data_IF_480312215988
#
_entry.id   IF_480312215988
#
_cell.length_a   1.000
_cell.length_b   1.000
_cell.length_c   1.000
_cell.angle_alpha   90.00
_cell.angle_beta   90.00
_cell.angle_gamma   90.00
#
_symmetry.space_group_name_H-M   'P 1'
#
loop_
_entity.id
_entity.type
_entity.pdbx_description
1 polymer ?
#
# COMPACT_ATOMS: atom_id res chain seq x y z
N UNK A 1 -0.93 4.23 -23.41
CA UNK A 1 -2.22 4.25 -22.45
C UNK A 1 -2.37 5.52 -22.71
N UNK A 2 -4.05 6.53 -22.58
CA UNK A 2 -3.92 7.73 -22.63
C UNK A 2 -3.87 8.39 -21.02
N UNK A 3 -3.33 9.41 -20.70
CA UNK A 3 -3.20 9.89 -19.08
C UNK A 3 -4.81 9.36 -18.86
N UNK A 4 -4.34 9.11 -17.47
CA UNK A 4 -5.51 9.20 -16.36
C UNK A 4 -5.20 9.99 -14.73
N UNK A 5 -6.36 10.39 -14.66
CA UNK A 5 -6.77 11.50 -14.01
C UNK A 5 -7.65 10.58 -12.74
N UNK A 6 -7.51 10.78 -11.33
CA UNK A 6 -8.38 10.66 -10.26
C UNK A 6 -8.65 11.31 -9.32
N UNK A 7 -9.72 11.94 -9.28
CA UNK A 7 -10.34 12.83 -8.62
C UNK A 7 -11.10 12.57 -7.15
N UNK A 8 -10.70 12.73 -6.18
CA UNK A 8 -12.13 13.00 -5.33
C UNK A 8 -12.75 14.47 -5.22
N UNK A 9 -13.74 14.65 -5.88
CA UNK A 9 -15.02 15.28 -6.23
C UNK A 9 -15.74 15.95 -4.84
N UNK A 10 -15.57 15.22 -3.84
CA UNK A 10 -16.43 15.40 -2.55
C UNK A 10 -15.31 15.64 -1.89
N UNK A 11 -14.09 16.05 -1.66
CA UNK A 11 -12.64 16.26 -0.87
C UNK A 11 -13.53 17.42 -0.34
N UNK A 12 -13.72 18.80 -0.67
CA UNK A 12 -14.19 20.01 0.10
C UNK A 12 -15.04 19.41 0.97
N UNK A 13 -16.01 18.52 0.93
CA UNK A 13 -17.24 18.00 2.04
C UNK A 13 -16.05 17.40 3.16
N UNK A 14 -15.03 16.95 3.20
CA UNK A 14 -14.64 16.06 3.68
C UNK A 14 -14.91 14.59 3.58
N UNK A 15 -15.03 13.72 2.77
CA UNK A 15 -15.27 12.77 2.63
C UNK A 15 -13.76 12.15 1.68
N UNK A 16 -13.39 11.09 2.19
CA UNK A 16 -12.35 10.17 1.59
C UNK A 16 -12.90 9.31 0.61
N UNK A 17 -11.79 8.87 0.00
CA UNK A 17 -11.76 8.24 -0.76
C UNK A 17 -10.31 7.67 -0.68
N UNK A 18 -10.98 6.17 -0.39
CA UNK A 18 -10.26 5.49 0.06
C UNK A 18 -9.72 3.79 -1.13
N UNK A 19 -8.47 3.49 -1.69
CA UNK A 19 -8.06 2.39 -2.13
C UNK A 19 -7.25 1.64 -1.74
N UNK A 20 -7.51 0.66 -0.68
CA UNK A 20 -7.02 -0.31 0.11
C UNK A 20 -6.75 -1.77 -0.73
N UNK A 21 -5.31 -2.66 -0.20
CA UNK A 21 -5.93 -3.61 -0.15
C UNK A 21 -4.90 -4.50 0.72
N UNK A 22 -4.99 -5.74 0.84
CA UNK A 22 -3.88 -6.36 2.32
C UNK A 22 -3.56 -7.72 2.19
N UNK A 23 -2.59 -7.31 0.80
CA UNK A 23 -1.66 -8.08 0.71
C UNK A 23 -0.38 -7.62 0.65
N UNK A 24 0.42 -8.67 1.06
CA UNK A 24 1.99 -8.48 1.76
C UNK A 24 2.92 -9.47 0.54
N UNK A 25 3.76 -8.74 0.52
CA UNK A 25 4.85 -9.82 -0.62
C UNK A 25 5.05 -10.73 -0.40
N UNK A 26 4.74 -11.23 0.94
CA UNK A 26 4.81 -13.09 0.93
C UNK A 26 3.49 -13.95 1.08
N UNK A 27 2.65 -13.19 0.45
CA UNK A 27 1.32 -13.27 0.86
C UNK A 27 0.38 -13.96 -0.03
N UNK A 28 0.67 -15.36 0.19
CA UNK A 28 -0.13 -16.61 -0.65
C UNK A 28 -2.23 -16.24 -0.61
N UNK A 29 -2.34 -16.07 -2.04
CA UNK A 29 -3.57 -16.69 -2.62
C UNK A 29 -4.30 -17.92 -2.11
N UNK A 30 -5.48 -18.06 -1.24
CA UNK A 30 -6.31 -19.34 -1.10
C UNK A 30 -7.01 -19.35 -2.38
N UNK A 31 -7.35 -19.99 -3.23
CA UNK A 31 -8.39 -20.43 -4.74
C UNK A 31 -8.93 -18.80 -4.78
N UNK A 32 -8.27 -18.67 -6.71
CA UNK A 32 -8.97 -17.66 -7.15
C UNK A 32 -10.11 -18.56 -7.97
N UNK A 33 -11.38 -18.31 -7.76
CA UNK A 33 -12.12 -18.93 -9.08
C UNK A 33 -11.74 -18.29 -10.52
N UNK A 34 -12.52 -19.26 -11.06
CA UNK A 34 -12.22 -18.46 -12.97
C UNK A 34 -12.66 -17.28 -12.85
N UNK A 35 -13.05 -16.13 -11.82
CA UNK A 35 -13.76 -15.12 -12.15
C UNK A 35 -12.28 -14.31 -11.43
N UNK A 36 -11.62 -14.78 -10.83
CA UNK A 36 -10.63 -14.14 -9.76
C UNK A 36 -11.07 -13.59 -8.61
N UNK A 37 -12.17 -14.45 -8.46
CA UNK A 37 -12.49 -14.01 -6.61
C UNK A 37 -12.29 -15.36 -5.62
N UNK A 38 -11.63 -14.86 -4.26
CA UNK A 38 -12.06 -16.30 -3.47
C UNK A 38 -13.39 -16.97 -3.28
N UNK A 39 -13.25 -18.23 -3.41
CA UNK A 39 -13.56 -18.77 -3.30
C UNK A 39 -13.90 -19.94 -2.29
N UNK A 40 -14.45 -19.92 -0.89
CA UNK A 40 -14.46 -20.79 0.47
C UNK A 40 -14.42 -22.14 -0.23
N UNK A 41 -15.34 -22.71 -0.91
CA UNK A 41 -15.42 -24.20 -1.34
C UNK A 41 -13.98 -24.84 -1.70
N UNK A 42 -12.87 -23.41 -2.73
CA UNK A 42 -11.69 -24.05 -3.20
C UNK A 42 -10.70 -23.60 -2.26
N UNK A 43 -11.25 -23.01 -1.08
CA UNK A 43 -9.98 -22.93 -0.09
C UNK A 43 -8.41 -23.73 0.10
N UNK A 44 -9.12 -25.19 0.35
CA UNK A 44 -8.13 -25.96 0.09
C UNK A 44 -7.48 -26.88 -1.11
N UNK A 45 -8.15 -26.23 -2.18
CA UNK A 45 -7.33 -26.48 -3.59
C UNK A 45 -6.47 -25.19 -3.57
N UNK A 46 -4.86 -25.26 -3.37
CA UNK A 46 -3.93 -24.77 -3.33
C UNK A 46 -3.51 -24.69 -4.90
N UNK A 47 -4.35 -23.43 -5.12
CA UNK A 47 -3.77 -22.94 -6.75
C UNK A 47 -2.72 -22.57 -6.34
N UNK A 48 -1.80 -22.57 -7.90
CA UNK A 48 -0.32 -21.97 -7.97
C UNK A 48 -0.41 -20.81 -7.31
N UNK A 49 0.58 -20.87 -5.98
CA UNK A 49 1.02 -19.39 -5.43
C UNK A 49 0.93 -18.34 -6.38
N UNK A 50 0.05 -17.52 -6.95
CA UNK A 50 -0.15 -16.68 -7.38
C UNK A 50 0.65 -15.36 -6.32
N UNK A 51 1.98 -14.99 -6.62
CA UNK A 51 2.81 -14.32 -5.94
C UNK A 51 2.14 -12.90 -6.40
N UNK A 52 1.78 -12.07 -5.30
CA UNK A 52 1.30 -10.58 -5.09
C UNK A 52 2.20 -10.00 -6.32
N UNK A 53 1.30 -9.27 -6.73
CA UNK A 53 1.85 -8.71 -7.69
C UNK A 53 3.23 -7.58 -7.11
N UNK A 54 3.70 -6.89 -7.66
CA UNK A 54 4.95 -6.37 -7.55
C UNK A 54 5.06 -5.43 -5.70
N UNK A 55 5.88 -6.09 -5.07
CA UNK A 55 5.93 -5.89 -3.34
C UNK A 55 4.30 -5.97 -2.76
N UNK A 56 3.32 -6.51 -2.94
CA UNK A 56 2.07 -6.42 -2.36
C UNK A 56 1.35 -5.41 -2.61
N UNK A 57 1.66 -4.41 -3.55
CA UNK A 57 1.20 -3.23 -3.78
C UNK A 57 0.01 -2.56 -4.32
N UNK A 58 -0.74 -2.35 -3.59
CA UNK A 58 -2.46 -1.93 -3.71
C UNK A 58 -2.96 -1.45 -4.78
N UNK A 59 -2.35 -0.85 -5.55
CA UNK A 59 -1.91 0.17 -6.97
C UNK A 59 -0.49 0.06 -7.18
N UNK A 60 -0.57 -0.28 -8.82
CA UNK A 60 0.76 -0.44 -9.71
C UNK A 60 0.41 0.69 -10.71
N UNK A 61 1.04 1.09 -10.88
CA UNK A 61 1.66 2.12 -11.80
C UNK A 61 2.42 1.46 -13.17
N UNK A 62 2.07 0.85 -14.19
CA UNK A 62 3.17 0.52 -14.80
C UNK A 62 3.95 1.07 -16.14
N UNK A 63 5.12 0.75 -16.07
CA UNK A 63 5.57 1.33 -17.13
C UNK A 63 5.29 1.76 -18.60
N UNK A 64 4.36 1.08 -19.17
CA UNK A 64 3.38 1.57 -19.72
C UNK A 64 2.35 2.56 -19.80
N UNK A 65 2.11 3.62 -18.79
CA UNK A 65 1.64 4.16 -18.75
C UNK A 65 2.28 5.61 -19.00
N UNK A 66 1.49 6.56 -19.58
CA UNK A 66 2.02 7.84 -20.15
C UNK A 66 1.67 9.12 -19.23
N UNK A 67 1.27 8.79 -18.18
CA UNK A 67 1.30 9.77 -17.03
C UNK A 67 -0.08 9.56 -16.47
N UNK A 68 -0.16 10.27 -15.33
CA UNK A 68 -1.29 9.84 -13.88
C UNK A 68 -1.20 11.05 -13.16
N UNK A 69 -2.28 10.99 -12.80
CA UNK A 69 -2.16 11.93 -11.62
C UNK A 69 -3.30 11.76 -11.00
N UNK A 70 -3.17 12.22 -9.51
CA UNK A 70 -4.43 11.57 -8.52
C UNK A 70 -4.25 12.68 -7.15
N UNK A 71 -5.73 13.45 -6.93
CA UNK A 71 -6.13 14.74 -6.43
C UNK A 71 -6.95 14.33 -5.25
N UNK A 72 -6.71 14.44 -3.66
CA UNK A 72 -7.05 13.97 -2.88
C UNK A 72 -7.72 12.40 -2.44
N UNK A 73 -6.97 11.40 -2.68
CA UNK A 73 -6.70 9.99 -2.58
C UNK A 73 -6.21 9.52 -1.87
N UNK A 74 -6.83 8.23 -1.24
CA UNK A 74 -5.81 7.81 -0.19
C UNK A 74 -5.60 6.35 -0.59
N UNK A 75 -4.09 5.73 -0.95
CA UNK A 75 -4.10 4.93 -1.17
C UNK A 75 -3.26 4.14 -0.13
N UNK A 76 -3.51 2.78 0.44
CA UNK A 76 -3.26 2.10 1.50
C UNK A 76 -3.41 0.52 1.66
N UNK A 77 -1.71 -0.16 1.68
CA UNK A 77 -1.95 -1.46 2.22
C UNK A 77 -2.37 -1.42 3.83
N UNK A 78 -3.49 -2.47 3.58
CA UNK A 78 -4.17 -2.46 4.95
C UNK A 78 -3.10 -3.80 5.80
N UNK A 79 -2.20 -4.23 5.18
CA UNK A 79 -1.58 -5.35 5.58
C UNK A 79 -1.06 -5.90 7.10
N UNK A 80 -0.04 -4.69 7.05
CA UNK A 80 -0.04 -4.81 8.61
C UNK A 80 -0.53 -3.39 9.42
N UNK A 81 -2.03 -3.17 9.14
CA UNK A 81 -2.69 -2.22 9.80
C UNK A 81 -3.99 -2.59 10.88
N UNK A 82 -4.54 -3.63 9.88
CA UNK A 82 -5.59 -4.08 10.44
C UNK A 82 -5.86 -5.06 9.53
N UNK A 83 -6.94 -6.01 9.95
CA UNK A 83 -7.89 -6.78 9.22
C UNK A 83 -8.83 -6.48 8.76
N UNK A 84 -9.24 -6.54 7.37
CA UNK A 84 -10.88 -6.69 6.42
C UNK A 84 -10.78 -7.35 6.93
N UNK A 85 -12.15 -7.19 6.13
CA UNK A 85 -13.88 -8.16 5.91
C UNK A 85 -13.24 -9.03 4.66
N UNK A 86 -12.28 -9.12 3.76
CA UNK A 86 -11.46 -9.74 2.30
C UNK A 86 -10.76 -10.58 2.94
N UNK A 87 -9.89 -10.40 4.05
CA UNK A 87 -9.19 -11.14 4.77
C UNK A 87 -9.20 -12.15 5.58
N UNK A 88 -10.97 -11.88 5.57
CA UNK A 88 -11.23 -13.79 6.75
C UNK A 88 -12.00 -13.81 6.04
N UNK A 89 -12.59 -13.44 4.47
CA UNK A 89 -12.95 -13.97 3.56
C UNK A 89 -12.07 -15.18 3.36
N UNK A 90 -10.92 -14.61 2.72
CA UNK A 90 -9.77 -15.30 2.61
C UNK A 90 -8.77 -16.48 3.34
N UNK A 91 -9.86 -16.99 4.47
CA UNK A 91 -9.25 -17.75 5.65
C UNK A 91 -8.62 -17.15 6.92
N UNK A 92 -8.37 -15.63 6.75
CA UNK A 92 -7.84 -15.48 7.80
C UNK A 92 -8.13 -15.52 9.33
N UNK A 93 -7.89 -16.16 10.22
CA UNK A 93 -8.62 -15.86 11.47
C UNK A 93 -8.30 -14.75 12.29
N UNK A 94 -9.17 -13.75 12.62
CA UNK A 94 -9.01 -12.51 13.41
C UNK A 94 -8.40 -12.91 14.93
N UNK A 95 -8.94 -14.66 15.24
CA UNK A 95 -8.00 -14.59 16.43
C UNK A 95 -6.62 -15.38 16.62
N UNK A 96 -6.10 -15.42 15.40
CA UNK A 96 -4.30 -15.71 15.02
C UNK A 96 -3.85 -14.54 14.41
N UNK A 97 -4.44 -13.82 14.28
CA UNK A 97 -3.46 -12.08 13.96
C UNK A 97 -3.87 -11.52 15.24
N UNK A 98 -2.68 -11.08 15.60
CA UNK A 98 -2.23 -10.15 16.54
C UNK A 98 -2.79 -8.14 16.35
N UNK A 99 -3.10 -7.88 15.00
CA UNK A 99 -3.52 -7.45 14.81
C UNK A 99 -4.93 -6.73 15.20
N UNK A 100 -5.30 -5.47 16.11
CA UNK A 100 -6.51 -5.55 16.52
C UNK A 100 -7.01 -4.38 14.88
N UNK A 101 -7.51 -3.43 15.53
CA UNK A 101 -7.77 -2.33 14.66
C UNK A 101 -6.64 -1.25 14.18
N UNK A 102 -6.88 -0.33 12.98
CA UNK A 102 -5.38 0.32 13.00
C UNK A 102 -5.29 1.22 13.87
N UNK A 103 -4.34 1.01 14.51
CA UNK A 103 -3.61 1.68 15.33
C UNK A 103 -2.55 2.57 15.06
N UNK A 104 -2.36 4.02 14.67
CA UNK A 104 -1.08 4.84 14.53
C UNK A 104 0.02 5.01 15.67
N UNK A 105 -0.51 4.41 16.91
CA UNK A 105 0.58 4.62 18.21
C UNK A 105 1.26 3.27 18.50
N UNK A 106 0.97 2.02 18.05
CA UNK A 106 1.25 1.21 18.51
C UNK A 106 1.96 0.35 17.08
N UNK A 107 3.03 -0.58 17.24
CA UNK A 107 3.86 -1.59 16.78
C UNK A 107 3.01 -2.34 15.96
N UNK A 108 3.11 -2.63 14.97
CA UNK A 108 2.17 -3.69 14.14
C UNK A 108 3.17 -4.80 13.96
N UNK A 109 3.56 -5.84 15.18
CA UNK A 109 4.58 -6.49 15.11
C UNK A 109 3.77 -8.08 14.68
N UNK A 110 2.64 -7.79 14.13
CA UNK A 110 1.84 -9.34 13.92
C UNK A 110 2.38 -9.86 12.75
N UNK A 111 2.01 -9.71 11.68
CA UNK A 111 2.21 -10.79 10.50
C UNK A 111 3.65 -10.36 10.00
N UNK A 112 4.57 -10.36 10.94
CA UNK A 112 5.84 -10.40 10.72
C UNK A 112 5.81 -8.68 10.21
N UNK A 113 6.86 -7.91 11.66
CA UNK A 113 7.50 -6.47 11.24
C UNK A 113 8.39 -6.54 10.09
N UNK A 114 8.73 -7.71 9.36
CA UNK A 114 9.92 -8.03 8.33
C UNK A 114 8.89 -7.48 6.93
N UNK A 115 7.67 -7.89 7.47
CA UNK A 115 6.90 -8.12 5.92
C UNK A 115 6.48 -7.01 4.58
N UNK A 116 6.93 -6.58 4.06
CA UNK A 116 6.60 -5.72 3.27
C UNK A 116 5.31 -5.68 2.47
N UNK A 117 4.77 -4.36 2.88
CA UNK A 117 3.19 -4.23 2.36
C UNK A 117 3.27 -2.97 1.24
N UNK A 118 3.08 -2.94 -0.09
CA UNK A 118 3.12 -1.49 -1.11
C UNK A 118 2.15 -0.68 -1.30
N UNK A 119 1.48 0.22 -0.50
CA UNK A 119 0.65 1.00 -0.73
C UNK A 119 0.25 1.36 -2.27
N UNK A 120 1.12 2.14 -2.47
CA UNK A 120 1.61 2.08 -4.82
C UNK A 120 2.91 1.77 -5.23
N UNK A 121 2.95 1.22 -5.64
CA UNK A 121 3.94 1.23 -6.51
C UNK A 121 4.28 1.90 -8.28
N UNK A 122 5.40 2.23 -8.21
CA UNK A 122 5.30 3.44 -9.19
C UNK A 122 6.49 3.47 -10.64
N UNK A 123 5.95 2.46 -11.52
CA UNK A 123 6.83 2.61 -12.65
C UNK A 123 7.03 3.23 -13.43
N UNK A 124 5.71 4.17 -14.05
CA UNK A 124 5.15 5.48 -14.82
C UNK A 124 6.19 6.46 -14.31
N UNK A 125 6.46 7.39 -15.96
CA UNK A 125 7.10 8.61 -16.16
C UNK A 125 5.72 9.72 -15.99
N UNK A 126 6.48 11.09 -15.19
CA UNK A 126 5.61 11.83 -15.04
C UNK A 126 3.91 11.84 -14.72
N UNK A 127 4.64 11.50 -13.15
CA UNK A 127 2.98 10.98 -12.24
C UNK A 127 2.78 12.26 -11.43
N UNK A 128 2.24 12.62 -10.83
CA UNK A 128 1.39 13.79 -10.24
C UNK A 128 0.29 13.40 -9.09
N UNK A 129 0.38 13.96 -7.74
CA UNK A 129 -0.16 13.72 -6.91
C UNK A 129 -0.37 14.63 -5.64
N UNK A 130 -1.32 15.04 -5.85
CA UNK A 130 -2.00 16.46 -4.73
C UNK A 130 -2.90 16.06 -3.67
N UNK A 131 -2.76 16.41 -2.37
CA UNK A 131 -3.61 16.33 -1.40
C UNK A 131 -3.91 15.15 -1.08
N UNK A 132 -2.96 13.76 -1.26
CA UNK A 132 -3.00 12.30 -1.31
C UNK A 132 -2.56 11.87 -0.11
N UNK A 133 -3.03 10.73 0.47
CA UNK A 133 -2.36 9.93 1.58
C UNK A 133 -1.93 8.81 0.87
N UNK A 134 -0.92 8.50 1.29
CA UNK A 134 -0.11 6.64 1.32
C UNK A 134 0.47 6.21 2.43
N UNK A 135 -0.55 4.82 2.61
CA UNK A 135 -0.94 4.70 4.30
C UNK A 135 -0.29 3.17 4.36
N UNK A 136 0.77 3.03 4.74
CA UNK A 136 1.70 1.43 4.75
C UNK A 136 2.68 1.00 6.38
N UNK A 137 3.18 0.09 6.56
CA UNK A 137 4.19 -0.04 7.45
C UNK A 137 5.28 -0.26 6.80
N UNK A 138 5.65 -1.39 6.69
CA UNK A 138 6.89 -0.94 5.77
C UNK A 138 6.80 -1.17 3.75
N UNK A 139 7.65 -0.25 3.56
CA UNK A 139 7.87 -0.37 1.88
C UNK A 139 6.72 0.57 1.32
N UNK A 140 6.19 1.57 1.85
CA UNK A 140 4.69 2.05 1.59
C UNK A 140 4.50 2.70 0.03
N UNK A 141 5.65 3.45 -0.39
CA UNK A 141 5.61 3.94 -1.19
C UNK A 141 7.08 3.60 -2.45
N UNK A 142 6.81 2.81 -3.47
CA UNK A 142 8.06 2.91 -4.07
C UNK A 142 7.83 3.79 -5.50
N UNK A 143 9.15 4.04 -5.69
CA UNK A 143 9.02 5.26 -6.12
C UNK A 143 10.01 5.32 -7.83
N UNK A 144 9.94 3.88 -8.17
CA UNK A 144 10.17 3.21 -9.11
C UNK A 144 11.97 3.33 -9.73
N UNK A 145 12.45 3.87 -10.62
CA UNK A 145 13.94 4.25 -11.17
C UNK A 145 14.52 5.50 -11.35
N UNK A 146 15.64 5.48 -11.47
CA UNK A 146 16.21 6.29 -12.08
C UNK A 146 15.44 7.33 -13.73
N UNK A 147 14.71 6.40 -14.43
CA UNK A 147 13.81 7.08 -15.42
C UNK A 147 12.78 7.51 -14.88
N UNK A 148 12.03 7.42 -13.80
CA UNK A 148 11.11 7.71 -13.15
C UNK A 148 10.99 9.34 -12.45
N UNK A 149 10.12 10.56 -13.09
CA UNK A 149 9.80 11.14 -12.55
C UNK A 149 8.68 11.88 -11.77
N UNK A 150 8.59 12.29 -10.70
CA UNK A 150 6.92 12.41 -10.31
C UNK A 150 6.99 13.35 -8.73
N UNK A 151 5.86 13.90 -9.24
CA UNK A 151 5.70 14.90 -7.95
C UNK A 151 4.45 14.94 -7.11
N UNK A 152 4.51 14.99 -5.28
CA UNK A 152 3.88 14.72 -4.73
C UNK A 152 4.05 16.44 -4.02
N UNK A 153 2.68 16.60 -3.87
CA UNK A 153 2.09 17.88 -2.87
C UNK A 153 1.07 17.52 -2.21
N UNK A 154 1.30 18.24 -0.82
CA UNK A 154 0.59 18.13 0.67
C UNK A 154 0.17 16.83 0.82
N UNK A 155 1.25 15.95 0.23
CA UNK A 155 0.77 14.68 0.55
C UNK A 155 0.92 14.26 1.80
N UNK A 156 0.35 13.13 2.53
CA UNK A 156 0.96 12.34 3.68
C UNK A 156 1.52 11.16 2.96
N UNK A 157 2.63 10.72 3.43
CA UNK A 157 3.27 9.28 3.29
C UNK A 157 3.39 8.74 5.28
N UNK A 158 2.78 7.91 5.02
CA UNK A 158 3.46 7.07 6.45
C UNK A 158 3.59 5.50 6.38
N UNK A 159 4.18 5.28 6.88
CA UNK A 159 5.25 4.36 7.49
C UNK A 159 5.90 3.84 8.53
N UNK A 160 6.86 2.71 9.07
CA UNK A 160 7.97 2.63 9.91
C UNK A 160 9.00 2.48 9.16
N UNK A 161 9.35 1.74 8.10
CA UNK A 161 10.33 1.22 7.88
C UNK A 161 10.71 1.25 6.60
N UNK A 162 11.50 2.34 5.75
CA UNK A 162 11.68 2.29 4.58
C UNK A 162 10.68 2.56 3.37
N UNK A 163 9.74 3.54 4.19
CA UNK A 163 8.21 3.75 3.54
C UNK A 163 8.42 4.51 2.49
N UNK A 164 9.24 5.18 2.21
CA UNK A 164 9.68 5.50 0.96
C UNK A 164 10.87 4.82 0.06
N UNK A 165 11.10 3.71 -0.71
CA UNK A 165 11.84 3.43 -1.25
C UNK A 165 12.02 3.15 -2.94
N UNK A 166 13.23 3.25 -3.70
CA UNK A 166 13.43 3.34 -4.93
C UNK A 166 14.30 4.28 -5.49
N UNK A 167 14.78 4.43 -6.69
CA UNK A 167 16.08 5.38 -6.94
C UNK A 167 15.18 6.16 -8.20
N UNK A 168 13.64 6.72 -8.38
CA UNK A 168 13.14 7.35 -9.12
C UNK A 168 13.18 8.97 -8.52
N UNK A 169 13.07 10.13 -9.17
CA UNK A 169 13.19 11.36 -9.74
C UNK A 169 11.81 11.89 -8.59
N UNK A 170 11.86 11.58 -7.21
CA UNK A 170 10.85 12.66 -7.04
C UNK A 170 11.21 13.48 -6.07
N UNK A 171 9.98 14.42 -6.53
CA UNK A 171 9.83 16.20 -5.23
C UNK A 171 8.64 15.69 -4.23
N UNK A 172 8.93 16.14 -2.80
CA UNK A 172 7.80 15.72 -1.84
C UNK A 172 7.67 17.42 -1.39
N UNK A 173 6.97 18.59 -2.16
CA UNK A 173 6.40 19.44 -1.70
C UNK A 173 5.27 20.17 -0.61
N UNK A 174 5.52 20.50 0.06
CA UNK A 174 4.96 20.10 1.85
C UNK A 174 4.04 19.31 2.44
N UNK A 175 4.74 18.19 1.68
CA UNK A 175 4.65 16.77 2.42
C UNK A 175 4.45 16.17 4.27
N UNK A 176 3.68 15.92 4.64
CA UNK A 176 4.04 14.98 5.85
C UNK A 176 4.66 13.94 5.49
N UNK A 177 5.95 13.66 6.17
CA UNK A 177 6.16 12.57 6.18
C UNK A 177 6.33 11.30 7.81
N UNK A 178 5.23 10.60 8.09
CA UNK A 178 4.68 10.34 9.30
C UNK A 178 5.29 9.02 9.60
N UNK A 179 6.37 8.80 10.40
CA UNK A 179 6.38 7.62 11.14
C UNK A 179 5.72 7.06 12.22
N UNK A 180 5.42 6.17 12.43
CA UNK A 180 4.52 5.59 13.90
C UNK A 180 5.50 4.27 14.59
N UNK A 181 6.28 4.42 14.67
CA UNK A 181 7.13 3.27 15.57
C UNK A 181 6.85 2.12 15.75
N UNK A 182 7.80 1.17 16.88
CA UNK A 182 7.40 -0.13 16.44
C UNK A 182 7.37 -0.51 18.18
N UNK A 183 6.56 -1.15 18.93
CA UNK A 183 5.99 -1.30 20.03
C UNK A 183 7.55 -2.11 20.88
N UNK A 184 8.33 -2.49 20.55
CA UNK A 184 9.51 -2.74 20.83
C UNK A 184 10.57 -2.00 20.31
N UNK A 185 11.08 -0.84 21.74
CA UNK A 185 11.69 0.23 21.20
C UNK A 185 13.46 0.09 20.64
N UNK A 186 13.55 -1.07 20.37
CA UNK A 186 15.20 -1.92 19.81
C UNK A 186 14.58 -1.82 18.44
N UNK A 187 14.03 -1.60 17.62
CA UNK A 187 13.93 -1.27 15.80
C UNK A 187 13.89 -0.56 15.41
N UNK A 188 14.42 0.37 15.26
CA UNK A 188 14.65 1.71 14.69
C UNK A 188 14.00 1.67 12.75
N UNK A 189 13.29 2.79 12.95
CA UNK A 189 12.40 2.58 11.32
C UNK A 189 13.55 3.57 10.39
N UNK A 190 13.09 3.53 9.51
CA UNK A 190 13.42 4.54 8.10
C UNK A 190 13.21 4.62 7.25
N UNK A 191 12.89 6.07 6.97
CA UNK A 191 12.03 6.98 6.30
C UNK A 191 12.43 6.39 4.61
N UNK A 192 13.56 6.26 4.19
CA UNK A 192 14.02 5.64 2.89
C UNK A 192 14.90 5.04 2.98
N UNK A 193 15.08 4.24 1.52
CA UNK A 193 15.82 3.02 1.20
C UNK A 193 15.95 3.00 0.15
#
# INVERSE_FOLDING_TARGET
TPYVRLVNDEKSSGKEVLLTWYYGIGYEYYSIDSTGYYNAENAYDKYDKAAASKWGCSVLLKNTATGFSADGITFEASFNRYITDEEIEDGVSPTDTKLPERNYSTDVTSKAATERATAMAIEADKVEFTDCAFLGSQDTLYTGNSATNMYFKNCRIEGNTDYIFGDGNAVFDGCELRFFGYSTGSVGGYITA
#
